data_IF_782494867014
#
_entry.id   IF_782494867014
#
_cell.length_a   1.000
_cell.length_b   1.000
_cell.length_c   1.000
_cell.angle_alpha   90.00
_cell.angle_beta   90.00
_cell.angle_gamma   90.00
#
_symmetry.space_group_name_H-M   'P 1'
#
loop_
_entity.id
_entity.type
_entity.pdbx_description
1 polymer ?
#
# COMPACT_ATOMS: atom_id res chain seq x y z
N UNK A 1 -9.73 13.33 29.08
CA UNK A 1 -8.07 13.42 27.91
C UNK A 1 -8.92 13.37 26.89
N UNK A 2 -9.11 14.33 25.86
CA UNK A 2 -10.05 14.31 24.56
C UNK A 2 -8.84 13.52 23.85
N UNK A 3 -9.56 12.45 22.76
CA UNK A 3 -8.71 11.09 21.81
C UNK A 3 -8.21 12.30 20.55
N UNK A 4 -7.01 11.75 20.36
CA UNK A 4 -6.50 11.79 19.08
C UNK A 4 -7.35 11.71 18.15
N UNK A 5 -8.29 12.62 17.71
CA UNK A 5 -8.60 12.51 16.16
C UNK A 5 -7.85 12.04 15.23
N UNK A 6 -8.04 11.21 14.12
CA UNK A 6 -7.61 11.65 12.90
C UNK A 6 -7.51 12.45 12.12
N UNK A 7 -6.55 12.93 11.77
CA UNK A 7 -6.78 14.51 10.99
C UNK A 7 -7.57 14.79 10.04
N UNK A 8 -8.58 15.78 9.83
CA UNK A 8 -9.63 15.88 8.78
C UNK A 8 -8.63 16.30 7.74
N UNK A 9 -9.11 15.34 6.13
CA UNK A 9 -9.22 15.46 5.10
C UNK A 9 -8.00 16.65 4.99
N UNK A 10 -8.40 18.09 4.84
CA UNK A 10 -7.56 19.45 4.89
C UNK A 10 -6.50 19.37 5.46
N UNK A 11 -6.20 18.86 7.04
CA UNK A 11 -5.56 18.81 7.74
C UNK A 11 -4.45 18.22 6.64
N UNK A 12 -4.17 16.85 6.39
CA UNK A 12 -3.80 16.26 5.50
C UNK A 12 -3.33 16.87 3.91
N UNK A 13 -4.27 16.75 3.31
CA UNK A 13 -3.34 17.79 2.19
C UNK A 13 -2.91 19.23 2.68
N UNK A 14 -2.72 19.75 3.80
CA UNK A 14 -2.25 21.25 4.07
C UNK A 14 -0.76 20.26 4.54
N UNK A 15 -0.54 19.05 5.70
CA UNK A 15 0.79 18.73 5.69
C UNK A 15 1.28 18.28 4.25
N UNK A 16 1.07 17.57 3.65
CA UNK A 16 1.30 17.25 2.21
C UNK A 16 1.89 18.40 1.32
N UNK A 17 1.18 19.22 1.51
CA UNK A 17 1.37 20.18 0.72
C UNK A 17 2.34 21.22 1.32
N UNK A 18 2.76 21.44 2.30
CA UNK A 18 3.84 21.90 2.99
C UNK A 18 5.14 21.18 2.71
N UNK A 19 4.92 19.68 3.23
CA UNK A 19 6.22 19.00 2.26
C UNK A 19 6.19 18.80 0.79
N UNK A 20 6.05 18.78 -0.11
CA UNK A 20 5.83 18.76 -1.15
C UNK A 20 6.40 20.23 -1.26
N UNK A 21 6.54 21.26 -0.53
CA UNK A 21 6.98 22.68 -1.27
C UNK A 21 8.10 22.82 -1.07
N UNK A 22 8.43 22.07 0.69
CA UNK A 22 9.52 22.29 1.24
C UNK A 22 10.39 20.55 1.70
N UNK A 23 10.47 20.71 0.37
CA UNK A 23 11.07 18.53 0.94
C UNK A 23 12.21 18.70 2.04
N UNK A 24 13.25 18.93 2.01
CA UNK A 24 14.74 19.44 2.91
C UNK A 24 14.21 19.39 4.37
N UNK A 25 12.64 20.01 5.13
CA UNK A 25 12.35 20.31 6.12
C UNK A 25 12.11 19.04 7.02
N UNK A 26 11.13 18.25 5.62
CA UNK A 26 10.85 17.03 6.08
C UNK A 26 11.52 15.83 5.80
N UNK A 27 13.00 16.40 5.51
CA UNK A 27 14.00 15.20 5.32
C UNK A 27 14.60 14.71 3.42
N UNK A 28 13.65 15.15 3.40
CA UNK A 28 13.58 15.03 1.54
C UNK A 28 14.19 15.79 0.60
N UNK A 29 14.18 15.49 -0.79
CA UNK A 29 15.74 15.97 -1.48
C UNK A 29 14.42 17.15 -1.92
N UNK A 30 15.48 18.64 -2.06
CA UNK A 30 14.73 19.86 -2.90
C UNK A 30 14.56 19.16 -4.38
N UNK A 31 14.90 18.23 -5.10
CA UNK A 31 14.88 17.87 -6.52
C UNK A 31 13.58 17.14 -6.48
N UNK A 32 13.20 16.58 -5.35
CA UNK A 32 11.54 16.23 -5.85
C UNK A 32 10.80 16.77 -5.38
N UNK A 33 10.76 17.64 -5.16
CA UNK A 33 9.58 18.97 -5.32
C UNK A 33 8.40 19.08 -6.37
N UNK A 34 8.78 18.87 -7.61
CA UNK A 34 8.08 19.13 -8.49
C UNK A 34 7.62 17.80 -8.49
N UNK A 35 7.78 16.44 -8.52
CA UNK A 35 7.33 15.03 -8.62
C UNK A 35 6.18 14.70 -7.17
N UNK A 36 6.36 15.07 -6.23
CA UNK A 36 6.09 15.68 -4.87
C UNK A 36 4.48 16.11 -4.70
N UNK A 37 4.81 17.37 -5.80
CA UNK A 37 3.77 18.21 -6.23
C UNK A 37 2.36 17.80 -7.03
N UNK A 38 3.51 16.61 -8.31
CA UNK A 38 2.51 16.07 -9.01
C UNK A 38 1.56 14.74 -8.38
N UNK A 39 2.25 14.21 -7.31
CA UNK A 39 1.86 12.81 -6.50
C UNK A 39 0.71 13.48 -5.81
N UNK A 40 1.29 14.61 -5.08
CA UNK A 40 -0.08 15.99 -4.30
C UNK A 40 -1.71 16.10 -5.33
N UNK A 41 -1.36 16.26 -6.66
CA UNK A 41 -2.44 16.29 -7.11
C UNK A 41 -3.19 15.55 -7.48
N UNK A 42 -2.31 14.04 -7.68
CA UNK A 42 -2.93 13.18 -8.13
C UNK A 42 -4.06 12.10 -7.10
N UNK A 43 -3.24 12.34 -5.87
CA UNK A 43 -4.06 12.28 -4.88
C UNK A 43 -4.89 12.50 -4.20
N UNK A 44 -5.25 14.26 -3.99
CA UNK A 44 -6.32 15.40 -4.23
C UNK A 44 -7.37 15.20 -5.43
N UNK A 45 -6.63 14.62 -6.60
CA UNK A 45 -7.53 14.18 -7.25
C UNK A 45 -8.61 12.55 -7.59
N UNK A 46 -8.26 11.66 -6.54
CA UNK A 46 -8.65 10.58 -6.86
C UNK A 46 -9.37 10.65 -5.53
N UNK A 47 -9.46 11.42 -4.54
CA UNK A 47 -9.80 11.31 -3.24
C UNK A 47 -11.15 11.84 -3.02
N UNK A 48 -11.83 10.90 -1.95
CA UNK A 48 -13.48 11.59 -1.74
C UNK A 48 -12.92 13.06 -0.71
N UNK A 49 -14.49 13.24 -0.80
CA UNK A 49 -15.41 13.48 -1.78
C UNK A 49 -15.33 14.38 -3.02
N UNK A 50 -14.53 15.16 -3.08
CA UNK A 50 -14.35 16.37 -4.29
C UNK A 50 -13.33 15.86 -5.14
N UNK A 51 -13.00 14.89 -5.48
CA UNK A 51 -11.19 14.77 -6.13
C UNK A 51 -12.22 14.75 -7.54
N UNK A 52 -11.42 15.13 -8.35
CA UNK A 52 -11.90 15.63 -9.66
C UNK A 52 -12.15 14.32 -10.62
N UNK A 53 -10.96 13.16 -10.33
CA UNK A 53 -11.29 11.57 -10.91
C UNK A 53 -11.90 10.91 -9.80
N UNK A 54 -12.29 11.32 -9.06
CA UNK A 54 -13.20 10.57 -8.09
C UNK A 54 -14.50 10.15 -8.84
N UNK A 55 -15.44 11.36 -8.96
CA UNK A 55 -16.24 11.85 -8.81
C UNK A 55 -16.25 12.22 -10.45
N UNK A 56 -15.27 11.82 -11.47
CA UNK A 56 -15.66 12.26 -12.71
C UNK A 56 -17.45 11.64 -13.40
N UNK A 57 -17.28 12.44 -14.34
CA UNK A 57 -18.86 12.40 -15.01
C UNK A 57 -18.33 11.08 -16.18
N UNK A 58 -19.48 10.07 -16.26
CA UNK A 58 -19.19 8.75 -16.97
C UNK A 58 -18.28 7.70 -16.16
N UNK A 59 -18.07 8.29 -14.96
CA UNK A 59 -17.00 7.10 -14.76
C UNK A 59 -18.05 6.67 -13.18
N UNK A 60 -19.26 6.69 -13.32
CA UNK A 60 -19.98 6.03 -11.85
C UNK A 60 -19.66 4.51 -11.67
N UNK A 61 -19.74 4.13 -10.50
CA UNK A 61 -19.87 4.93 -9.46
C UNK A 61 -18.94 5.50 -9.04
N UNK A 62 -18.40 6.70 -8.14
CA UNK A 62 -17.84 7.00 -7.78
C UNK A 62 -16.24 6.34 -7.07
N UNK A 63 -15.36 6.65 -6.98
CA UNK A 63 -14.26 5.76 -6.87
C UNK A 63 -12.81 6.36 -7.13
N UNK A 64 -11.92 5.77 -5.61
CA UNK A 64 -10.29 6.47 -6.03
C UNK A 64 -9.90 5.33 -6.42
N UNK A 65 -9.92 5.51 -8.15
CA UNK A 65 -9.07 4.18 -8.81
C UNK A 65 -8.54 5.40 -10.02
N UNK A 66 -7.85 5.41 -10.50
CA UNK A 66 -7.61 6.48 -11.61
C UNK A 66 -8.10 5.31 -13.08
N UNK A 67 -8.68 5.49 -13.66
CA UNK A 67 -9.55 4.87 -14.52
C UNK A 67 -10.43 5.52 -15.36
N UNK A 68 -10.22 4.48 -16.82
CA UNK A 68 -11.50 5.17 -18.04
C UNK A 68 -12.23 4.34 -18.44
N UNK A 69 -13.47 4.71 -19.37
CA UNK A 69 -14.49 3.90 -19.47
C UNK A 69 -13.42 2.75 -20.72
N UNK A 70 -14.03 1.53 -20.58
CA UNK A 70 -13.90 0.67 -21.35
C UNK A 70 -14.79 0.18 -22.18
N UNK A 71 -14.27 1.00 -24.00
CA UNK A 71 -14.96 0.58 -25.07
C UNK A 71 -16.06 -0.53 -25.07
N UNK A 72 -15.65 -1.83 -24.88
CA UNK A 72 -15.61 -3.04 -25.00
C UNK A 72 -17.31 -3.08 -24.07
N UNK A 73 -17.16 -2.26 -22.61
CA UNK A 73 -18.54 -2.49 -21.80
C UNK A 73 -19.83 -2.30 -22.15
N UNK A 74 -19.95 -1.43 -23.26
CA UNK A 74 -21.18 -0.82 -24.00
C UNK A 74 -21.53 -1.26 -25.22
N UNK A 75 -20.54 -1.74 -26.05
CA UNK A 75 -20.36 -2.49 -27.61
C UNK A 75 -20.53 -4.06 -27.40
N UNK A 76 -20.50 -4.67 -26.14
CA UNK A 76 -20.93 -5.90 -25.89
C UNK A 76 -21.59 -6.58 -24.38
N UNK A 77 -22.87 -5.92 -24.07
CA UNK A 77 -23.20 -6.31 -22.59
C UNK A 77 -23.66 -7.36 -22.33
N UNK A 78 -23.61 -8.85 -23.23
CA UNK A 78 -23.45 -9.59 -23.10
C UNK A 78 -22.01 -10.72 -22.32
N UNK A 79 -21.23 -9.66 -22.65
CA UNK A 79 -19.94 -10.12 -22.16
C UNK A 79 -19.78 -9.11 -20.43
N UNK A 80 -20.29 -8.59 -20.36
CA UNK A 80 -20.51 -7.69 -18.73
C UNK A 80 -19.73 -8.12 -17.27
N UNK A 81 -20.61 -9.32 -17.53
CA UNK A 81 -19.62 -10.41 -15.74
C UNK A 81 -18.44 -10.78 -16.16
N UNK A 82 -18.05 -10.74 -17.29
CA UNK A 82 -16.89 -11.50 -17.98
C UNK A 82 -15.53 -10.37 -18.29
N UNK A 83 -16.11 -9.08 -18.77
CA UNK A 83 -15.21 -7.82 -18.48
C UNK A 83 -15.53 -6.68 -17.44
N UNK A 84 -14.13 -5.64 -17.56
CA UNK A 84 -14.51 -4.50 -16.71
C UNK A 84 -15.19 -3.48 -17.74
N UNK A 85 -16.43 -2.78 -16.37
CA UNK A 85 -16.76 -1.59 -17.14
C UNK A 85 -15.17 -0.63 -17.83
N UNK A 86 -14.20 -0.38 -16.40
CA UNK A 86 -13.37 0.12 -16.51
C UNK A 86 -11.85 -0.23 -17.07
N UNK A 87 -10.95 0.46 -17.78
CA UNK A 87 -9.67 0.44 -17.71
C UNK A 87 -8.65 0.76 -16.76
N UNK A 88 -7.55 0.50 -16.34
CA UNK A 88 -6.68 1.71 -15.28
C UNK A 88 -5.97 2.86 -16.12
N UNK A 89 -5.87 3.92 -15.15
CA UNK A 89 -5.24 5.00 -15.94
C UNK A 89 -3.88 4.87 -15.02
N UNK A 90 -2.20 5.12 -15.94
CA UNK A 90 -1.52 5.16 -14.92
C UNK A 90 -0.79 6.04 -14.80
N UNK A 91 -0.39 6.56 -13.45
CA UNK A 91 0.43 7.54 -13.30
C UNK A 91 2.12 6.83 -12.89
N UNK A 92 3.06 7.88 -13.56
CA UNK A 92 4.29 7.05 -13.43
C UNK A 92 5.10 7.90 -12.78
N UNK A 93 5.69 7.77 -11.73
CA UNK A 93 6.72 8.03 -10.63
C UNK A 93 7.81 7.40 -10.48
N UNK A 94 9.16 8.31 -10.38
CA UNK A 94 10.17 7.50 -10.56
C UNK A 94 10.15 5.83 -11.56
N UNK A 95 9.68 5.65 -12.60
CA UNK A 95 9.52 4.25 -13.93
C UNK A 95 8.44 3.58 -13.02
N UNK A 96 7.72 3.70 -12.14
CA UNK A 96 6.66 2.72 -11.46
C UNK A 96 5.22 3.48 -11.49
N UNK A 97 4.49 2.71 -12.36
CA UNK A 97 2.95 2.96 -11.95
C UNK A 97 2.14 2.88 -10.93
N UNK A 98 1.75 3.90 -10.88
CA UNK A 98 0.79 3.92 -9.85
C UNK A 98 -0.82 4.11 -10.27
N UNK A 99 -2.38 4.14 -9.57
CA UNK A 99 -3.38 4.52 -9.94
C UNK A 99 -4.74 4.10 -8.54
N UNK A 100 -4.04 4.64 -7.33
CA UNK A 100 -4.63 4.86 -6.03
C UNK A 100 -3.56 5.78 -5.45
N UNK A 101 -4.89 6.72 -4.74
CA UNK A 101 -3.85 7.92 -3.97
C UNK A 101 -3.53 7.34 -2.75
N UNK A 102 -4.22 6.42 -2.37
CA UNK A 102 -3.23 5.38 -1.17
C UNK A 102 -1.95 5.22 -1.38
N UNK A 103 -2.00 4.31 -2.42
CA UNK A 103 -0.78 3.76 -3.08
C UNK A 103 0.53 4.88 -3.39
N UNK A 104 -0.20 5.92 -3.90
CA UNK A 104 0.79 7.22 -3.86
C UNK A 104 0.97 7.83 -2.82
N UNK A 105 0.08 7.67 -1.66
CA UNK A 105 1.08 8.08 -0.01
C UNK A 105 1.28 7.74 0.03
N UNK A 106 1.37 6.29 0.16
CA UNK A 106 2.63 5.63 0.58
C UNK A 106 4.39 6.11 -0.05
N UNK A 107 4.11 6.00 -1.38
CA UNK A 107 5.12 6.55 -2.23
C UNK A 107 5.80 8.26 -1.54
N UNK A 108 4.68 8.90 -1.61
CA UNK A 108 4.80 10.48 -1.09
C UNK A 108 5.69 10.24 0.22
N UNK A 109 5.45 9.57 1.24
CA UNK A 109 6.12 9.07 2.70
C UNK A 109 7.55 8.92 2.83
N UNK A 110 7.54 7.99 1.60
CA UNK A 110 8.78 7.31 1.56
C UNK A 110 10.12 8.02 0.58
N UNK A 111 9.82 8.98 0.24
CA UNK A 111 10.46 10.33 -0.20
C UNK A 111 10.78 11.63 0.73
N UNK A 112 9.61 11.53 1.72
CA UNK A 112 9.91 12.61 2.31
C UNK A 112 11.95 12.39 3.16
N UNK A 113 11.27 11.76 3.91
CA UNK A 113 12.61 11.42 5.30
C UNK A 113 12.61 9.74 5.26
N UNK A 114 13.74 9.36 4.91
CA UNK A 114 14.50 7.52 5.33
C UNK A 114 13.95 7.79 7.10
N UNK A 115 13.79 6.66 7.68
CA UNK A 115 13.63 6.50 9.45
C UNK A 115 14.55 7.22 10.07
N UNK A 116 14.37 7.93 11.22
CA UNK A 116 15.33 8.16 11.95
C UNK A 116 16.15 7.53 12.65
N UNK A 117 16.98 8.06 13.12
CA UNK A 117 18.27 7.65 13.55
C UNK A 117 18.10 6.58 14.65
N UNK A 118 17.91 5.29 15.31
CA UNK A 118 17.58 4.53 15.84
C UNK A 118 16.37 4.14 15.67
N UNK A 119 15.80 4.38 14.76
CA UNK A 119 14.01 3.87 14.47
C UNK A 119 13.81 2.67 15.15
N UNK A 120 13.22 2.26 15.72
CA UNK A 120 12.92 0.86 15.90
C UNK A 120 11.52 0.44 15.53
N UNK A 121 10.67 -0.72 15.61
CA UNK A 121 9.31 -1.12 15.11
C UNK A 121 8.08 -0.21 16.41
N UNK A 122 8.42 0.36 17.29
CA UNK A 122 7.66 0.74 18.14
C UNK A 122 8.16 2.11 17.98
N UNK A 123 9.06 2.37 17.92
CA UNK A 123 9.13 3.96 17.50
C UNK A 123 8.70 4.64 16.56
N UNK A 124 8.74 4.23 15.58
CA UNK A 124 8.35 4.13 14.14
C UNK A 124 7.72 3.45 13.58
N UNK A 125 8.09 2.38 13.05
CA UNK A 125 7.53 1.61 12.02
C UNK A 125 6.06 1.13 11.95
N UNK A 126 5.75 1.15 13.38
CA UNK A 126 4.30 0.44 13.52
C UNK A 126 3.07 1.70 13.52
N UNK A 127 3.68 2.62 14.51
CA UNK A 127 3.01 4.02 14.71
C UNK A 127 3.12 4.76 12.78
N UNK A 128 4.17 4.82 12.43
CA UNK A 128 4.01 4.92 11.17
C UNK A 128 2.99 4.16 10.45
N UNK A 129 2.82 2.95 9.90
CA UNK A 129 1.73 2.02 9.61
C UNK A 129 0.71 2.26 10.00
N UNK A 130 0.35 2.47 11.53
CA UNK A 130 -0.77 2.86 11.86
C UNK A 130 -1.02 4.21 11.39
N UNK A 131 -0.38 5.46 11.11
CA UNK A 131 -0.73 6.95 10.87
C UNK A 131 -1.33 7.03 9.33
N UNK A 132 -0.23 5.71 8.58
CA UNK A 132 -0.85 5.46 7.21
C UNK A 132 -2.12 5.07 6.96
N UNK A 133 -2.46 3.83 7.46
CA UNK A 133 -3.78 3.55 7.60
C UNK A 133 -4.58 4.30 8.28
N UNK A 134 -4.80 5.26 8.65
CA UNK A 134 -5.52 6.35 9.31
C UNK A 134 -5.76 7.13 7.92
N UNK A 135 -5.10 7.39 7.74
CA UNK A 135 -4.74 8.65 6.53
C UNK A 135 -5.25 7.40 5.36
N UNK A 136 -5.08 6.86 4.59
CA UNK A 136 -5.81 6.28 3.82
C UNK A 136 -6.76 5.86 4.11
N UNK A 137 -7.76 5.64 4.98
CA UNK A 137 -8.96 5.88 5.04
C UNK A 137 -10.07 7.44 4.60
N UNK A 138 -9.03 8.39 5.17
CA UNK A 138 -9.37 9.47 4.82
C UNK A 138 -9.40 10.25 3.86
N UNK A 139 -8.43 9.69 3.09
CA UNK A 139 -8.36 10.05 1.73
C UNK A 139 -9.33 8.77 0.81
N UNK A 140 -10.00 7.86 1.10
CA UNK A 140 -10.94 6.82 0.09
C UNK A 140 -12.31 6.37 0.94
N UNK A 141 -12.38 6.65 1.87
CA UNK A 141 -13.83 6.58 3.14
C UNK A 141 -13.70 4.95 3.88
N UNK A 142 -12.91 4.22 3.21
CA UNK A 142 -12.65 2.54 3.34
C UNK A 142 -11.48 2.47 4.09
N UNK A 143 -11.78 1.55 4.70
CA UNK A 143 -10.40 0.39 5.16
C UNK A 143 -9.77 -0.57 4.50
N UNK A 144 -8.00 -0.05 4.21
CA UNK A 144 -7.86 -1.36 3.63
C UNK A 144 -8.02 -2.91 4.53
N UNK A 145 -7.92 -3.85 4.15
CA UNK A 145 -7.99 -5.06 4.95
C UNK A 145 -6.64 -5.07 5.72
N UNK A 146 -5.24 -4.64 5.19
CA UNK A 146 -4.01 -5.14 5.19
C UNK A 146 -3.49 -3.43 5.50
N UNK A 147 -2.38 -3.38 5.80
CA UNK A 147 -1.42 -2.21 6.05
C UNK A 147 0.14 -2.58 6.35
N UNK A 148 1.00 -2.35 5.81
CA UNK A 148 2.32 -2.39 5.58
C UNK A 148 3.32 -1.58 5.89
N UNK A 149 4.41 -1.75 6.04
CA UNK A 149 6.01 -1.30 6.23
C UNK A 149 6.59 -1.87 6.30
N UNK A 150 7.67 -1.64 5.27
CA UNK A 150 8.62 -2.37 5.19
C UNK A 150 10.32 -1.22 5.28
N UNK A 151 11.45 -2.03 5.33
CA UNK A 151 12.18 -1.14 5.57
C UNK A 151 13.93 -2.23 5.35
N UNK A 152 14.68 -1.34 5.25
CA UNK A 152 15.85 -1.36 4.70
C UNK A 152 17.02 -0.81 5.47
N UNK A 153 17.66 -1.61 6.53
CA UNK A 153 18.79 -1.26 7.19
C UNK A 153 19.89 -1.12 6.31
N UNK A 154 20.80 0.16 6.17
CA UNK A 154 21.56 0.39 5.29
C UNK A 154 23.18 0.55 6.60
N UNK A 155 24.04 0.03 6.39
CA UNK A 155 25.36 -0.09 7.10
C UNK A 155 25.68 1.16 8.24
N UNK A 156 25.38 2.22 7.51
CA UNK A 156 25.95 3.43 8.45
C UNK A 156 25.06 4.54 8.17
N UNK A 157 23.51 4.08 7.98
CA UNK A 157 22.59 5.25 7.59
C UNK A 157 21.21 5.04 8.33
N UNK A 158 20.55 5.91 8.02
CA UNK A 158 18.79 5.82 8.36
C UNK A 158 18.03 5.04 7.74
N UNK A 159 17.51 3.71 7.86
CA UNK A 159 16.64 3.13 7.12
C UNK A 159 16.10 3.67 6.33
N UNK A 160 15.64 3.00 4.90
CA UNK A 160 14.97 3.16 4.08
C UNK A 160 13.57 2.84 4.11
N UNK A 161 12.45 3.00 4.26
CA UNK A 161 10.99 2.45 4.31
C UNK A 161 10.22 2.53 3.13
N UNK A 162 8.94 2.00 3.36
CA UNK A 162 8.30 2.28 1.92
C UNK A 162 6.77 1.60 2.59
N UNK A 163 5.72 1.96 2.56
CA UNK A 163 4.19 1.95 3.31
C UNK A 163 3.64 1.46 1.75
N UNK A 164 2.85 0.25 2.06
CA UNK A 164 1.89 -0.08 1.66
C UNK A 164 0.26 -0.69 2.08
N UNK A 165 -0.53 -0.66 1.29
CA UNK A 165 -1.63 -1.12 1.86
C UNK A 165 -2.39 -2.11 0.89
N UNK A 166 -3.27 -3.21 1.38
CA UNK A 166 -4.09 -3.82 0.43
C UNK A 166 -4.65 -3.71 -0.22
N UNK A 167 -5.54 -3.59 -1.66
CA UNK A 167 -6.39 -3.09 -2.48
C UNK A 167 -7.66 -2.67 -1.63
N UNK A 168 -8.08 -0.88 -1.57
CA UNK A 168 -9.07 -0.16 -1.58
C UNK A 168 -9.51 0.94 -2.35
N UNK A 169 -10.56 1.64 -1.96
CA UNK A 169 -10.76 2.52 -2.61
C UNK A 169 -11.60 2.40 -4.31
N UNK A 170 -12.00 1.34 -4.24
CA UNK A 170 -13.16 0.83 -5.85
C UNK A 170 -14.63 0.10 -4.84
N UNK A 171 -14.93 0.41 -5.83
CA UNK A 171 -16.54 -0.35 -6.05
C UNK A 171 -16.25 -1.13 -7.66
N UNK A 172 -16.69 -2.31 -6.91
CA UNK A 172 -16.56 -3.67 -7.91
C UNK A 172 -18.10 -4.95 -7.68
N UNK A 173 -19.34 -4.48 -7.61
CA UNK A 173 -20.23 -5.51 -7.57
C UNK A 173 -20.22 -5.59 -9.22
N UNK A 174 -20.28 -6.75 -9.74
CA UNK A 174 -20.65 -7.32 -11.15
C UNK A 174 -21.68 -6.69 -12.01
N UNK A 175 -22.40 -6.43 -11.40
CA UNK A 175 -23.42 -5.71 -12.30
C UNK A 175 -23.56 -4.53 -12.64
N UNK A 176 -22.56 -3.84 -11.87
CA UNK A 176 -22.52 -1.92 -12.11
C UNK A 176 -20.80 -2.33 -13.17
N UNK A 177 -19.61 -2.67 -12.60
CA UNK A 177 -18.60 -2.51 -12.82
C UNK A 177 -17.98 -3.90 -13.48
N UNK A 178 -18.39 -5.35 -13.77
CA UNK A 178 -17.58 -5.85 -14.34
C UNK A 178 -17.09 -6.36 -13.15
N UNK A 179 -15.96 -7.22 -14.12
CA UNK A 179 -14.54 -8.16 -13.20
C UNK A 179 -13.56 -6.99 -12.76
N UNK A 180 -14.39 -5.40 -12.09
CA UNK A 180 -13.27 -4.05 -12.27
C UNK A 180 -12.02 -4.81 -11.25
N UNK A 181 -12.34 -5.46 -10.10
CA UNK A 181 -11.61 -5.62 -8.79
C UNK A 181 -10.61 -6.67 -9.81
N UNK A 182 -11.10 -7.49 -10.22
CA UNK A 182 -9.68 -8.35 -11.38
C UNK A 182 -8.91 -7.89 -11.84
N UNK A 183 -9.34 -6.81 -12.72
CA UNK A 183 -8.74 -5.75 -13.33
C UNK A 183 -7.24 -5.13 -12.08
N UNK A 184 -7.96 -4.49 -11.19
CA UNK A 184 -6.81 -3.86 -10.20
C UNK A 184 -6.20 -5.05 -9.86
N UNK A 185 -6.55 -6.20 -9.26
CA UNK A 185 -5.30 -6.74 -8.83
C UNK A 185 -4.68 -7.83 -10.29
N UNK A 186 -4.80 -7.51 -10.91
CA UNK A 186 -3.68 -8.09 -12.51
C UNK A 186 -3.18 -7.24 -13.01
N UNK A 187 -3.62 -5.98 -12.24
CA UNK A 187 -2.36 -4.89 -12.79
C UNK A 187 -1.17 -4.74 -11.83
N UNK A 188 -1.64 -4.72 -10.55
CA UNK A 188 -0.82 -4.87 -9.05
C UNK A 188 0.06 -5.88 -9.12
N UNK A 189 -0.63 -7.35 -10.10
CA UNK A 189 0.20 -8.25 -10.34
C UNK A 189 1.30 -8.11 -11.13
N UNK A 190 0.98 -7.57 -12.15
CA UNK A 190 1.69 -7.41 -13.36
C UNK A 190 2.87 -5.69 -13.11
N UNK A 191 3.15 -6.01 -11.59
CA UNK A 191 4.38 -4.64 -11.21
C UNK A 191 5.30 -5.63 -10.63
N UNK A 192 4.92 -6.83 -10.19
CA UNK A 192 6.24 -7.96 -10.38
C UNK A 192 7.03 -8.46 -11.10
N UNK A 193 8.25 -9.03 -10.51
CA UNK A 193 8.95 -9.16 -11.64
C UNK A 193 9.17 -10.16 -12.63
N UNK A 194 8.48 -10.44 -13.70
CA UNK A 194 7.96 -11.97 -14.63
C UNK A 194 8.79 -12.65 -14.06
N UNK A 195 9.92 -12.47 -14.54
CA UNK A 195 10.85 -13.54 -14.87
C UNK A 195 11.43 -14.56 -13.47
N UNK A 196 11.46 -14.28 -12.60
CA UNK A 196 11.62 -14.66 -11.04
C UNK A 196 9.79 -15.36 -11.17
N UNK A 197 9.02 -15.05 -11.28
CA UNK A 197 7.88 -15.90 -11.03
C UNK A 197 7.32 -16.72 -12.37
N UNK A 198 7.71 -16.41 -13.13
CA UNK A 198 7.90 -17.22 -14.74
C UNK A 198 8.58 -18.46 -14.42
N UNK A 199 9.96 -18.09 -13.63
CA UNK A 199 10.73 -19.62 -13.54
C UNK A 199 10.26 -20.47 -12.22
N UNK A 200 9.27 -20.20 -11.99
CA UNK A 200 8.33 -20.88 -10.80
C UNK A 200 7.00 -21.58 -11.24
N UNK A 201 6.83 -21.26 -12.73
CA UNK A 201 5.26 -20.91 -13.18
C UNK A 201 4.22 -20.45 -12.51
N UNK A 202 4.23 -19.64 -11.91
CA UNK A 202 2.97 -18.90 -11.24
C UNK A 202 2.80 -17.61 -12.09
N UNK A 203 1.50 -17.36 -12.27
CA UNK A 203 0.74 -16.44 -12.71
C UNK A 203 -0.22 -15.80 -11.98
N UNK A 204 -1.14 -14.74 -12.33
CA UNK A 204 -1.99 -14.64 -11.63
C UNK A 204 -3.00 -15.25 -11.15
N UNK A 205 -3.56 -16.28 -12.07
CA UNK A 205 -4.57 -17.53 -11.59
C UNK A 205 -3.62 -18.82 -11.02
N UNK A 206 -1.99 -18.78 -10.99
CA UNK A 206 -1.28 -19.96 -10.19
C UNK A 206 -0.33 -19.02 -9.69
N UNK A 207 -0.53 -19.42 -8.19
CA UNK A 207 0.44 -18.92 -7.26
C UNK A 207 0.28 -19.41 -5.70
N UNK A 208 1.41 -19.31 -5.02
CA UNK A 208 1.60 -20.13 -4.03
C UNK A 208 0.42 -20.45 -2.87
N UNK A 209 0.03 -21.33 -2.38
CA UNK A 209 -1.07 -21.46 -1.81
C UNK A 209 -1.00 -21.90 -0.39
N UNK A 210 -1.25 -21.49 1.10
CA UNK A 210 -0.89 -22.10 1.91
C UNK A 210 -1.74 -23.32 2.05
N UNK A 211 -0.95 -24.29 2.98
CA UNK A 211 -1.80 -25.88 3.68
C UNK A 211 -2.98 -25.38 4.11
N UNK A 212 -3.30 -24.26 5.03
CA UNK A 212 -4.15 -24.43 5.70
C UNK A 212 -5.63 -23.84 5.46
N UNK A 213 -5.67 -23.09 4.63
CA UNK A 213 -7.41 -22.63 3.85
C UNK A 213 -7.60 -22.13 3.03
N UNK A 214 -8.16 -22.97 2.02
CA UNK A 214 -8.70 -22.54 0.31
C UNK A 214 -9.38 -21.16 0.21
N UNK A 215 -10.14 -20.76 1.38
CA UNK A 215 -10.96 -19.55 1.50
C UNK A 215 -10.23 -18.22 1.37
N UNK A 216 -8.68 -18.58 1.72
CA UNK A 216 -7.55 -17.24 1.86
C UNK A 216 -6.73 -17.31 0.28
N UNK A 217 -7.31 -18.03 -0.58
CA UNK A 217 -6.70 -17.30 -1.93
C UNK A 217 -6.78 -16.03 -2.62
N UNK A 218 -6.61 -14.90 -1.93
CA UNK A 218 -6.30 -13.59 -2.61
C UNK A 218 -5.09 -13.45 -3.76
N UNK A 219 -5.48 -13.34 -4.83
CA UNK A 219 -4.21 -13.40 -5.93
C UNK A 219 -3.35 -12.46 -4.86
N UNK A 220 -1.84 -12.60 -5.91
CA UNK A 220 -0.52 -11.61 -5.17
C UNK A 220 -0.61 -10.05 -5.31
N UNK A 221 -1.98 -10.01 -6.66
CA UNK A 221 -2.11 -8.65 -6.46
C UNK A 221 -2.92 -7.69 -5.25
N UNK A 222 -3.25 -8.75 -4.31
CA UNK A 222 -3.94 -7.65 -3.17
C UNK A 222 -3.07 -7.10 -2.48
N UNK A 223 -1.60 -8.08 -2.14
CA UNK A 223 -1.51 -7.61 -1.01
C UNK A 223 -0.50 -6.28 -0.17
N UNK A 224 -0.68 -5.72 1.13
CA UNK A 224 -0.40 -4.94 1.52
C UNK A 224 1.08 -4.42 0.78
N UNK A 225 2.40 -5.45 0.92
CA UNK A 225 3.47 -5.95 0.69
C UNK A 225 3.82 -5.38 -0.68
N UNK A 226 3.22 -5.33 -1.51
CA UNK A 226 3.29 -5.27 -2.97
C UNK A 226 4.18 -4.04 -3.51
N UNK A 227 3.84 -2.99 -2.91
CA UNK A 227 4.60 -1.73 -3.66
C UNK A 227 6.00 -1.74 -2.72
N UNK A 228 5.97 -1.89 -1.17
CA UNK A 228 7.21 -2.25 -0.46
C UNK A 228 7.97 -2.86 -0.89
N UNK A 229 7.47 -4.20 -1.78
CA UNK A 229 8.48 -5.43 -2.08
C UNK A 229 9.24 -4.36 -3.16
N UNK A 230 8.09 -4.30 -4.25
CA UNK A 230 8.73 -3.39 -5.58
C UNK A 230 10.25 -2.51 -5.32
N UNK A 231 10.08 -1.81 -4.33
CA UNK A 231 11.07 -0.92 -4.35
C UNK A 231 12.03 -1.42 -2.99
N UNK A 232 11.99 -2.73 -2.03
CA UNK A 232 13.21 -2.50 -1.17
C UNK A 232 13.82 -4.32 -1.22
N UNK A 233 12.78 -4.91 -2.09
CA UNK A 233 13.25 -6.52 -2.19
C UNK A 233 13.48 -6.99 -3.52
N UNK A 234 12.93 -6.40 -4.34
CA UNK A 234 13.25 -6.71 -5.70
C UNK A 234 14.22 -6.70 -6.31
N UNK A 235 14.85 -7.73 -6.74
CA UNK A 235 16.21 -8.56 -7.39
C UNK A 235 16.82 -9.18 -6.07
N UNK A 236 17.37 -9.96 -6.61
CA UNK A 236 18.06 -10.50 -5.93
C UNK A 236 19.63 -10.37 -5.48
N UNK A 237 19.88 -9.91 -4.20
CA UNK A 237 20.48 -8.91 -3.57
C UNK A 237 20.76 -9.17 -2.25
N UNK A 238 21.91 -10.00 -1.99
CA UNK A 238 22.47 -9.63 -0.20
C UNK A 238 22.30 -9.34 0.82
N UNK A 239 21.73 -7.79 0.36
CA UNK A 239 21.44 -6.79 1.23
C UNK A 239 19.88 -6.98 1.51
N UNK A 240 19.13 -7.79 1.18
CA UNK A 240 18.11 -7.90 1.02
C UNK A 240 17.65 -9.18 2.50
N UNK A 241 18.96 -9.15 2.96
CA UNK A 241 18.85 -10.13 4.20
C UNK A 241 18.32 -9.05 5.33
N UNK A 242 18.54 -7.79 5.08
CA UNK A 242 18.66 -7.04 6.04
C UNK A 242 17.12 -5.49 5.60
N UNK A 243 16.44 -6.30 5.05
CA UNK A 243 15.09 -6.11 5.12
C UNK A 243 13.96 -6.93 6.03
N UNK A 244 13.35 -5.87 6.89
CA UNK A 244 12.02 -6.24 7.86
C UNK A 244 10.72 -5.50 7.28
N UNK A 245 9.78 -5.64 7.79
CA UNK A 245 8.75 -5.40 7.47
C UNK A 245 7.57 -5.76 8.18
N UNK A 246 6.09 -5.47 8.43
CA UNK A 246 5.39 -5.14 9.31
C UNK A 246 4.27 -5.23 8.79
N UNK A 247 2.82 -5.90 9.16
CA UNK A 247 1.81 -6.07 8.57
C UNK A 247 0.82 -5.93 9.51
N UNK A 248 0.22 -5.02 9.50
CA UNK A 248 -1.06 -4.91 10.30
C UNK A 248 -2.47 -4.94 9.38
N UNK A 249 -3.36 -5.46 10.66
CA UNK A 249 -4.92 -5.55 10.33
C UNK A 249 -5.63 -3.90 10.45
N UNK A 250 -6.68 -4.04 9.55
CA UNK A 250 -7.85 -3.39 9.45
C UNK A 250 -7.78 -2.89 11.29
N UNK A 251 -8.33 -3.72 11.65
CA UNK A 251 -8.50 -3.87 13.56
C UNK A 251 -7.67 -2.57 14.13
N UNK A 252 -5.96 -2.88 13.80
CA UNK A 252 -5.44 -2.38 14.68
C UNK A 252 -5.48 -0.46 14.00
N UNK A 253 -5.28 -0.52 13.03
CA UNK A 253 -5.81 1.05 12.48
C UNK A 253 -6.89 1.79 13.27
N UNK A 254 -8.39 0.73 13.09
CA UNK A 254 -9.43 1.61 13.52
C UNK A 254 -9.46 1.36 15.16
N UNK A 255 -8.28 1.05 16.11
CA UNK A 255 -8.76 1.69 17.23
C UNK A 255 -8.77 2.70 18.04
N UNK A 256 -9.49 3.74 18.17
CA UNK A 256 -9.84 5.18 18.42
C UNK A 256 -8.00 5.74 19.06
N UNK A 257 -7.79 4.80 20.16
CA UNK A 257 -6.55 5.31 20.57
C UNK A 257 -5.03 4.16 20.01
N UNK A 258 -3.49 4.87 19.50
CA UNK A 258 -2.77 3.91 19.23
C UNK A 258 -2.34 3.15 20.90
N UNK A 259 -1.98 1.86 20.95
CA UNK A 259 -1.73 1.03 21.98
C UNK A 259 -0.82 0.33 21.43
N UNK A 260 0.52 0.09 21.51
CA UNK A 260 1.04 -0.65 21.03
C UNK A 260 1.80 -1.81 22.36
N UNK A 261 1.25 -1.35 23.39
CA UNK A 261 1.57 -2.89 24.14
C UNK A 261 1.45 -4.09 23.71
N UNK A 262 2.19 -5.06 24.26
CA UNK A 262 1.73 -6.55 23.15
C UNK A 262 0.56 -7.12 23.39
N UNK A 263 -0.32 -6.73 24.63
CA UNK A 263 -1.74 -6.60 24.86
C UNK A 263 -2.72 -5.11 23.96
N UNK A 264 -2.11 -4.45 23.66
CA UNK A 264 -2.93 -3.43 22.68
C UNK A 264 -3.19 -3.65 21.51
N UNK A 265 -4.35 -3.02 20.93
CA UNK A 265 -5.27 -3.65 20.22
C UNK A 265 -4.04 -3.34 18.29
N UNK A 266 -3.13 -2.44 18.55
CA UNK A 266 -2.44 -2.56 17.56
C UNK A 266 -1.46 -3.33 17.08
N UNK A 267 -0.84 -3.84 18.57
CA UNK A 267 0.09 -4.92 18.19
C UNK A 267 -0.43 -5.99 18.05
N UNK A 268 -1.61 -6.86 18.56
CA UNK A 268 -2.37 -7.68 18.39
C UNK A 268 -3.04 -7.76 17.09
N UNK A 269 -2.95 -6.83 16.57
CA UNK A 269 -3.89 -7.21 14.66
C UNK A 269 -2.37 -7.16 14.11
N UNK A 270 -0.78 -6.90 14.57
CA UNK A 270 -0.15 -7.43 13.88
C UNK A 270 0.10 -8.95 12.81
N UNK A 271 0.32 -9.36 12.18
CA UNK A 271 0.49 -10.46 11.55
C UNK A 271 1.50 -10.76 10.67
N UNK A 272 2.14 -12.48 10.33
CA UNK A 272 2.66 -12.96 9.03
C UNK A 272 2.41 -12.15 7.99
N UNK A 273 3.43 -12.20 6.97
CA UNK A 273 2.89 -12.15 5.12
C UNK A 273 2.10 -13.58 4.91
N UNK A 274 1.50 -12.92 4.20
CA UNK A 274 0.30 -14.18 3.53
C UNK A 274 1.76 -14.78 3.12
N UNK A 275 0.71 -16.54 2.70
CA UNK A 275 2.27 -17.60 2.27
C UNK A 275 2.71 -16.89 0.72
N UNK A 276 1.77 -16.65 -0.07
CA UNK A 276 2.08 -15.72 -1.34
C UNK A 276 3.03 -14.57 -0.62
N UNK A 277 3.22 -13.36 0.41
CA UNK A 277 4.03 -12.43 0.63
C UNK A 277 5.34 -13.38 1.03
N UNK A 278 5.27 -14.29 1.66
CA UNK A 278 6.37 -15.51 2.63
C UNK A 278 6.87 -15.56 1.57
N UNK A 279 6.72 -16.68 0.35
CA UNK A 279 7.50 -17.02 -1.19
C UNK A 279 7.90 -15.81 -2.02
N UNK A 280 7.25 -14.98 -1.74
CA UNK A 280 7.86 -13.39 -2.61
C UNK A 280 9.43 -13.08 -1.45
N UNK A 281 9.45 -13.23 -0.65
CA UNK A 281 10.48 -12.61 0.49
C UNK A 281 11.46 -13.48 0.12
N UNK A 282 10.88 -15.18 0.31
CA UNK A 282 11.96 -16.07 0.09
C UNK A 282 12.52 -16.04 -0.88
N UNK A 283 12.04 -16.11 -2.18
CA UNK A 283 12.46 -15.87 -3.33
C UNK A 283 13.43 -14.90 -3.55
N UNK A 284 13.39 -14.17 -2.59
CA UNK A 284 14.60 -12.82 -3.01
C UNK A 284 15.67 -12.51 -1.71
N UNK A 285 15.84 -13.97 -1.59
CA UNK A 285 16.36 -13.87 -0.35
C UNK A 285 16.46 -13.35 0.73
N UNK A 286 15.58 -12.64 1.07
CA UNK A 286 14.87 -11.89 2.41
C UNK A 286 14.80 -12.99 3.58
N UNK A 287 15.03 -12.47 4.75
CA UNK A 287 14.79 -13.16 6.08
C UNK A 287 13.34 -13.17 6.74
N UNK A 288 12.83 -14.48 6.82
CA UNK A 288 10.96 -14.26 6.93
C UNK A 288 11.14 -13.93 8.26
N UNK A 289 12.04 -14.11 9.20
CA UNK A 289 11.86 -13.98 10.43
C UNK A 289 11.89 -12.64 10.57
N UNK A 290 12.34 -11.46 9.83
CA UNK A 290 12.27 -10.38 9.96
C UNK A 290 11.03 -9.21 9.98
N UNK A 291 10.14 -10.56 9.43
CA UNK A 291 8.96 -9.95 9.21
C UNK A 291 7.53 -10.65 10.00
N UNK A 292 8.27 -11.19 11.25
CA UNK A 292 7.70 -11.70 12.22
C UNK A 292 6.45 -11.00 12.73
N UNK A 293 5.12 -11.32 13.05
CA UNK A 293 4.46 -10.00 14.51
C UNK A 293 5.35 -9.76 15.65
N UNK A 294 6.11 -11.06 16.26
CA UNK A 294 6.61 -10.13 17.57
C UNK A 294 8.81 -9.70 17.04
N UNK A 295 9.02 -9.55 15.64
CA UNK A 295 10.09 -9.17 15.33
C UNK A 295 10.04 -7.89 16.13
N UNK A 296 10.98 -7.28 16.93
CA UNK A 296 11.09 -6.40 17.02
C UNK A 296 9.94 -5.75 18.56
N UNK A 297 10.02 -6.66 19.40
CA UNK A 297 9.07 -6.79 20.65
C UNK A 297 9.95 -6.15 21.72
N UNK A 298 11.11 -6.28 21.97
CA UNK A 298 12.07 -6.21 22.60
C UNK A 298 11.78 -4.95 23.28
N UNK A 299 11.77 -5.04 24.69
CA UNK A 299 11.08 -3.51 25.38
C UNK A 299 9.48 -2.72 24.89
N UNK A 300 9.11 -3.90 24.50
CA UNK A 300 7.39 -3.12 24.87
C UNK A 300 6.93 -4.08 26.17
N UNK A 301 5.75 -3.16 26.84
CA UNK A 301 5.58 -3.86 28.36
C UNK A 301 4.42 -4.59 28.09
N UNK A 302 4.22 -5.81 28.95
CA UNK A 302 3.31 -6.59 28.56
C UNK A 302 1.78 -6.16 27.96
#
# INVERSE_FOLDING_TARGET
MSQPTVPPLPQIFNFLQLAAQNPTQYGGNAADAPELTRILQEIRDLSIPNGAQHSAQGLEPYQSIARANNPTWNARPDLRPKISKFRIVKHTHWGKAYWSPVDLLGLFFSRLEPAPLGATVRTFFLPMTALFGRWAFQLVGHYAGMQSCMWKIQDNGPAQFFLGASIVGYDADIPTCGNWRRVIQKARYSLLPNESLFLRDWSFANSPHGPIHPKDDYPLGNCAELYPYLHLLRGVDESNKNVYGIALKKKGVRSPSYNDTLQGSVWQNVQWPCVKCRELIHIQEGVLANFAPYAGSKGAPP
#
